data_IF_753266673528
#
_entry.id   IF_753266673528
#
_cell.length_a   1.000
_cell.length_b   1.000
_cell.length_c   1.000
_cell.angle_alpha   90.00
_cell.angle_beta   90.00
_cell.angle_gamma   90.00
#
_symmetry.space_group_name_H-M   'P 1'
#
loop_
_entity.id
_entity.type
_entity.pdbx_description
1 polymer ?
#
# COMPACT_ATOMS: atom_id res chain seq x y z
N UNK A 1 -3.75 20.69 15.85
CA UNK A 1 -3.13 20.11 15.19
C UNK A 1 -3.53 19.86 13.17
N UNK A 2 -2.06 20.76 12.82
CA UNK A 2 -2.22 20.39 11.19
C UNK A 2 -2.06 19.69 10.29
N UNK A 3 -3.18 19.02 9.35
CA UNK A 3 -2.97 17.75 8.97
C UNK A 3 -2.53 18.06 7.54
N UNK A 4 -1.21 17.50 6.78
CA UNK A 4 -0.60 18.14 5.62
C UNK A 4 -1.63 17.82 4.37
N UNK A 5 -2.76 16.77 4.22
CA UNK A 5 -3.64 16.42 3.29
C UNK A 5 -5.11 16.66 3.51
N UNK A 6 -5.13 16.24 4.81
CA UNK A 6 -6.95 16.90 5.20
C UNK A 6 -6.90 18.05 6.08
N UNK A 7 -7.54 18.66 5.75
CA UNK A 7 -8.09 20.03 6.74
C UNK A 7 -8.90 19.46 8.19
N UNK A 8 -8.12 19.78 9.04
CA UNK A 8 -8.16 19.39 10.54
C UNK A 8 -9.82 20.07 11.09
N UNK A 9 -10.00 21.37 10.72
CA UNK A 9 -11.29 21.81 10.99
C UNK A 9 -12.41 21.12 10.46
N UNK A 10 -12.15 21.09 9.11
CA UNK A 10 -13.32 20.18 8.37
C UNK A 10 -13.64 19.01 9.09
N UNK A 11 -12.50 18.09 9.16
CA UNK A 11 -12.67 17.01 9.79
C UNK A 11 -13.07 16.67 11.16
N UNK A 12 -13.12 17.55 11.63
CA UNK A 12 -13.69 18.03 13.01
C UNK A 12 -14.99 17.98 13.06
N UNK A 13 -15.49 19.17 12.08
CA UNK A 13 -16.91 19.59 11.68
C UNK A 13 -17.87 18.68 11.14
N UNK A 14 -17.06 17.10 10.29
CA UNK A 14 -17.56 16.39 10.05
C UNK A 14 -17.84 15.18 11.23
N UNK A 15 -16.90 15.12 12.26
CA UNK A 15 -17.00 13.92 12.86
C UNK A 15 -18.23 14.81 13.69
N UNK A 16 -18.47 15.36 14.24
CA UNK A 16 -19.33 16.40 15.03
C UNK A 16 -20.82 16.23 14.58
N UNK A 17 -20.77 16.30 13.09
CA UNK A 17 -21.67 15.85 12.05
C UNK A 17 -22.57 14.50 12.24
N UNK A 18 -21.28 13.71 12.02
CA UNK A 18 -21.73 11.91 11.84
C UNK A 18 -22.44 12.13 13.22
N UNK A 19 -21.57 12.20 14.84
CA UNK A 19 -22.50 11.94 15.65
C UNK A 19 -23.47 12.73 16.10
N UNK A 20 -24.21 13.82 15.75
CA UNK A 20 -25.77 14.16 15.20
C UNK A 20 -26.45 13.86 14.55
N UNK A 21 -25.63 12.35 13.70
CA UNK A 21 -26.59 11.25 12.35
C UNK A 21 -26.97 12.28 11.59
N UNK A 22 -26.12 13.60 11.43
CA UNK A 22 -26.39 14.44 10.10
C UNK A 22 -25.48 13.48 8.46
N UNK A 23 -25.14 12.96 8.58
CA UNK A 23 -24.25 12.58 7.65
C UNK A 23 -24.24 11.14 7.10
N UNK A 24 -25.57 10.60 7.72
CA UNK A 24 -25.37 9.08 7.86
C UNK A 24 -25.43 8.45 6.26
N UNK A 25 -26.03 9.35 5.40
CA UNK A 25 -26.26 8.72 3.82
C UNK A 25 -24.68 8.52 3.55
N UNK A 26 -23.59 9.57 3.69
CA UNK A 26 -22.72 9.55 3.06
C UNK A 26 -21.41 8.91 3.55
N UNK A 27 -21.93 8.55 5.11
CA UNK A 27 -21.01 7.22 5.56
C UNK A 27 -21.64 6.30 5.87
N UNK A 28 -22.52 5.59 5.18
CA UNK A 28 -22.53 4.16 4.91
C UNK A 28 -21.70 3.76 4.17
N UNK A 29 -20.85 4.04 2.94
CA UNK A 29 -20.07 3.69 1.66
C UNK A 29 -18.52 3.61 2.99
N UNK A 30 -17.80 4.41 3.53
CA UNK A 30 -16.79 4.53 4.78
C UNK A 30 -17.37 2.96 6.05
N UNK A 31 -18.29 3.18 6.43
CA UNK A 31 -18.62 2.10 7.51
C UNK A 31 -18.57 0.81 6.68
N UNK A 32 -18.93 0.46 5.43
CA UNK A 32 -18.62 -0.22 4.47
C UNK A 32 -17.39 -1.14 4.35
N UNK A 33 -16.45 -0.11 4.15
CA UNK A 33 -15.31 -0.26 3.64
C UNK A 33 -14.09 -0.53 4.85
N UNK A 34 -14.69 0.00 6.26
CA UNK A 34 -13.91 -0.06 7.16
C UNK A 34 -14.23 -1.12 8.14
N UNK A 35 -15.64 -2.04 7.57
CA UNK A 35 -16.08 -3.30 8.04
C UNK A 35 -15.43 -4.87 7.08
N UNK A 36 -15.00 -4.13 6.28
CA UNK A 36 -14.27 -4.90 4.68
C UNK A 36 -12.90 -5.32 5.31
N UNK A 37 -12.39 -3.88 5.31
CA UNK A 37 -11.20 -3.47 6.22
C UNK A 37 -10.67 -4.53 7.30
N UNK A 38 -11.42 -4.64 7.99
CA UNK A 38 -11.22 -5.56 9.17
C UNK A 38 -11.28 -7.26 8.98
N UNK A 39 -11.30 -7.55 7.45
CA UNK A 39 -11.79 -8.99 7.46
C UNK A 39 -9.51 -8.95 6.77
N UNK A 40 -9.84 -7.79 6.11
CA UNK A 40 -8.26 -7.89 5.71
C UNK A 40 -6.70 -8.51 6.39
N UNK A 41 -6.06 -9.56 5.93
CA UNK A 41 -5.37 -9.96 7.09
C UNK A 41 -3.85 -8.91 6.76
N UNK A 42 -3.34 -9.06 8.66
CA UNK A 42 -1.74 -8.35 7.48
C UNK A 42 -0.88 -9.18 7.09
N UNK A 43 -0.13 -8.46 5.97
CA UNK A 43 1.01 -9.08 4.77
C UNK A 43 2.10 -8.19 5.01
N UNK A 44 3.06 -8.35 4.89
CA UNK A 44 4.41 -8.06 4.78
C UNK A 44 5.26 -7.92 3.43
N UNK A 45 6.28 -7.31 3.39
CA UNK A 45 7.32 -7.13 2.39
C UNK A 45 8.00 -9.02 2.13
N UNK A 46 8.13 -9.53 3.89
CA UNK A 46 8.35 -10.73 3.78
C UNK A 46 8.05 -12.06 3.10
N UNK A 47 6.58 -11.60 2.40
CA UNK A 47 5.69 -12.50 1.62
C UNK A 47 5.61 -12.74 0.19
N UNK A 48 7.17 -12.06 -0.29
CA UNK A 48 6.96 -11.97 -1.69
C UNK A 48 7.80 -13.26 -1.66
N UNK A 49 7.62 -14.05 -2.72
CA UNK A 49 8.64 -15.21 -3.26
C UNK A 49 9.81 -14.76 -3.29
N UNK A 50 10.11 -13.98 -4.08
CA UNK A 50 11.23 -13.77 -4.57
C UNK A 50 12.35 -12.82 -3.46
N UNK A 51 13.35 -13.05 -3.36
CA UNK A 51 14.55 -12.61 -2.52
C UNK A 51 15.03 -11.29 -3.26
N UNK A 52 14.96 -10.11 -3.08
CA UNK A 52 15.71 -9.05 -3.43
C UNK A 52 16.98 -8.95 -3.33
N UNK A 53 17.76 -8.34 -4.60
CA UNK A 53 19.11 -8.68 -5.11
C UNK A 53 19.98 -8.07 -3.91
N UNK A 54 19.81 -7.65 -2.68
CA UNK A 54 20.55 -7.62 -1.75
C UNK A 54 20.59 -8.76 -0.84
N UNK A 55 19.89 -9.41 -0.83
CA UNK A 55 19.77 -10.99 0.01
C UNK A 55 18.49 -10.59 0.86
N UNK A 56 18.26 -9.60 1.47
CA UNK A 56 17.28 -9.27 2.69
C UNK A 56 15.79 -9.09 2.13
N UNK A 57 14.79 -9.91 2.61
CA UNK A 57 13.63 -10.18 2.17
C UNK A 57 12.77 -8.69 2.95
N UNK A 58 13.45 -7.81 3.77
CA UNK A 58 12.87 -6.82 4.85
C UNK A 58 13.21 -5.69 3.51
N UNK A 59 13.86 -5.71 2.34
CA UNK A 59 13.80 -4.62 1.27
C UNK A 59 12.74 -4.70 0.13
N UNK A 60 12.06 -3.20 -0.02
CA UNK A 60 11.04 -3.39 -0.54
C UNK A 60 11.35 -3.75 -2.33
N UNK A 61 10.77 -4.45 -2.84
CA UNK A 61 10.97 -4.89 -4.30
C UNK A 61 9.64 -4.91 -5.10
N UNK A 62 9.73 -4.35 -6.10
CA UNK A 62 8.82 -4.15 -7.14
C UNK A 62 9.30 -4.06 -8.71
N UNK A 63 8.47 -4.05 -9.06
CA UNK A 63 8.48 -3.97 -10.83
C UNK A 63 8.18 -2.96 -11.66
N UNK A 64 8.32 -2.45 -12.28
CA UNK A 64 7.89 -1.04 -13.38
C UNK A 64 6.34 -1.83 -14.14
N UNK A 65 5.52 -0.65 -14.06
CA UNK A 65 4.26 -1.55 -14.29
C UNK A 65 4.12 -1.64 -15.71
N UNK A 66 4.77 -1.10 -16.27
CA UNK A 66 4.88 -1.14 -17.86
C UNK A 66 5.57 -1.65 -18.79
N UNK A 67 6.38 -2.71 -18.09
CA UNK A 67 7.62 -3.54 -18.61
C UNK A 67 7.05 -5.08 -18.61
N UNK A 68 7.22 -5.50 -19.80
CA UNK A 68 7.16 -6.66 -20.13
C UNK A 68 8.33 -7.38 -20.73
N UNK A 69 8.15 -8.63 -20.89
CA UNK A 69 8.95 -9.45 -21.29
C UNK A 69 8.73 -9.45 -23.16
N UNK A 70 10.23 -9.21 -23.86
CA UNK A 70 10.70 -9.26 -25.17
C UNK A 70 10.44 -10.67 -25.97
N UNK A 71 9.27 -10.38 -26.51
CA UNK A 71 9.03 -11.61 -27.15
C UNK A 71 9.93 -12.08 -28.39
N UNK A 72 10.84 -10.99 -29.14
CA UNK A 72 11.70 -11.18 -30.09
C UNK A 72 13.32 -12.09 -29.22
N UNK A 73 12.77 -12.08 -27.66
CA UNK A 73 14.25 -12.64 -26.87
C UNK A 73 13.83 -13.97 -26.46
N UNK A 74 14.98 -14.91 -26.64
CA UNK A 74 14.67 -16.32 -26.33
C UNK A 74 14.28 -16.53 -24.45
N UNK A 75 14.73 -15.83 -23.92
CA UNK A 75 14.60 -15.37 -22.53
C UNK A 75 13.61 -14.07 -21.53
N UNK A 76 13.12 -13.82 -23.25
CA UNK A 76 12.54 -12.23 -22.95
C UNK A 76 12.90 -10.92 -22.31
N UNK A 77 14.74 -11.14 -22.21
CA UNK A 77 15.30 -9.71 -21.43
C UNK A 77 16.30 -9.62 -22.96
N UNK A 78 16.21 -8.26 -22.20
CA UNK A 78 15.65 -7.29 -21.73
C UNK A 78 14.40 -6.85 -21.84
N UNK A 79 13.22 -6.36 -20.78
CA UNK A 79 12.03 -5.79 -20.60
C UNK A 79 12.05 -4.76 -21.49
N UNK A 80 10.84 -4.70 -22.55
CA UNK A 80 10.68 -3.71 -23.48
C UNK A 80 9.14 -2.50 -22.62
N UNK A 81 9.22 -1.49 -23.15
CA UNK A 81 8.07 -0.66 -22.37
C UNK A 81 7.04 -0.56 -23.19
N UNK A 82 6.13 -1.02 -22.79
CA UNK A 82 4.42 -1.16 -23.38
C UNK A 82 3.71 -0.23 -22.35
N UNK A 83 3.83 1.65 -22.64
CA UNK A 83 3.00 2.19 -22.04
C UNK A 83 1.49 2.13 -21.70
N UNK A 84 1.18 2.49 -20.65
CA UNK A 84 -0.02 2.45 -20.62
C UNK A 84 -1.05 0.40 -19.85
N UNK A 85 0.24 -0.26 -20.80
CA UNK A 85 -0.24 -1.28 -20.51
C UNK A 85 0.14 -2.08 -18.85
N UNK A 86 -0.17 -2.27 -18.41
CA UNK A 86 0.45 -2.65 -17.01
C UNK A 86 0.21 -4.50 -17.12
N UNK A 87 1.14 -4.66 -16.87
CA UNK A 87 1.87 -6.25 -16.60
C UNK A 87 1.77 -6.94 -15.59
N UNK A 88 1.06 -7.70 -15.24
CA UNK A 88 0.29 -8.59 -14.19
C UNK A 88 1.27 -9.36 -13.38
N UNK A 89 2.14 -9.50 -13.90
CA UNK A 89 3.45 -10.23 -13.34
C UNK A 89 4.23 -8.72 -12.10
N UNK A 90 3.75 -8.01 -11.97
CA UNK A 90 3.79 -7.05 -11.01
C UNK A 90 3.34 -7.39 -9.49
N UNK A 91 1.89 -8.25 -10.05
CA UNK A 91 1.34 -8.56 -8.49
C UNK A 91 1.93 -9.58 -7.64
N UNK A 92 3.25 -10.10 -8.58
CA UNK A 92 4.03 -11.15 -7.45
C UNK A 92 5.13 -10.54 -6.31
N UNK A 93 5.11 -8.85 -6.46
CA UNK A 93 6.20 -7.94 -5.49
C UNK A 93 5.23 -7.57 -4.64
N UNK A 94 5.94 -6.80 -4.14
CA UNK A 94 5.80 -6.36 -2.53
C UNK A 94 4.48 -4.89 -3.36
N UNK A 95 4.78 -4.05 -4.25
CA UNK A 95 3.65 -3.30 -4.54
C UNK A 95 2.18 -3.84 -4.64
N UNK A 96 1.55 -5.27 -4.87
CA UNK A 96 0.37 -5.99 -4.26
C UNK A 96 0.13 -5.88 -2.99
N UNK A 97 1.13 -5.73 -1.88
CA UNK A 97 0.72 -5.72 -0.64
C UNK A 97 0.62 -4.38 0.31
N UNK A 98 1.68 -3.39 -0.10
CA UNK A 98 2.02 -2.44 0.24
C UNK A 98 0.85 -1.23 0.03
N UNK A 99 0.15 -1.25 -1.45
CA UNK A 99 -0.90 -0.39 -1.54
C UNK A 99 -2.25 -1.09 -0.85
N UNK A 100 -2.82 -2.45 -0.82
CA UNK A 100 -4.20 -2.25 0.23
C UNK A 100 -3.70 -2.17 1.64
N UNK A 101 -2.33 -2.22 2.16
CA UNK A 101 -2.12 -2.10 3.26
C UNK A 101 -1.94 -0.13 4.05
N UNK A 102 -1.75 0.69 2.66
CA UNK A 102 -2.22 2.08 2.76
C UNK A 102 -3.16 2.31 2.41
N UNK A 103 -4.06 1.61 1.77
CA UNK A 103 -5.21 1.84 1.70
C UNK A 103 -6.38 1.41 2.92
N UNK A 104 -6.37 0.75 3.60
CA UNK A 104 -6.94 -0.12 4.27
C UNK A 104 -6.62 0.82 6.01
N UNK A 105 -5.26 1.05 6.12
CA UNK A 105 -4.68 1.87 7.52
C UNK A 105 -5.51 3.12 7.11
N UNK A 106 -5.53 3.76 5.86
CA UNK A 106 -6.44 5.44 5.97
C UNK A 106 -7.83 5.02 6.10
N UNK A 107 -8.48 3.91 5.52
CA UNK A 107 -9.52 3.80 5.97
C UNK A 107 -9.94 3.59 6.80
N UNK A 108 -9.57 2.65 7.89
CA UNK A 108 -9.47 2.47 9.34
C UNK A 108 -9.61 3.30 10.21
N UNK A 109 -8.30 4.48 9.79
CA UNK A 109 -8.20 5.27 11.01
C UNK A 109 -8.73 6.48 10.77
N UNK A 110 -9.70 7.05 9.78
CA UNK A 110 -10.63 7.74 9.06
C UNK A 110 -11.98 7.64 10.09
N UNK A 111 -12.14 6.12 9.60
CA UNK A 111 -13.59 5.63 10.42
C UNK A 111 -13.14 5.78 11.97
N UNK A 112 -12.34 5.21 12.16
CA UNK A 112 -11.95 5.03 13.83
C UNK A 112 -12.01 6.58 14.50
N UNK A 113 -11.75 7.61 13.53
CA UNK A 113 -12.04 9.06 14.13
C UNK A 113 -13.01 9.87 13.49
N UNK A 114 -13.63 9.18 12.80
CA UNK A 114 -15.37 9.39 12.25
C UNK A 114 -16.42 9.07 13.34
N UNK A 115 -15.98 7.69 13.75
CA UNK A 115 -17.02 7.23 14.34
C UNK A 115 -16.80 6.59 15.63
N UNK A 116 -15.96 6.61 16.16
CA UNK A 116 -14.92 6.54 17.69
C UNK A 116 -14.90 5.28 18.20
N UNK A 117 -14.69 4.87 16.96
CA UNK A 117 -14.33 3.09 16.95
C UNK A 117 -12.89 2.29 17.62
N UNK A 118 -12.42 1.98 18.43
CA UNK A 118 -11.25 1.49 18.92
C UNK A 118 -11.57 -0.09 18.29
N UNK A 119 -12.38 -0.47 17.59
CA UNK A 119 -11.68 -2.07 16.58
C UNK A 119 -11.11 -1.23 15.39
N UNK A 120 -12.02 -0.50 14.75
CA UNK A 120 -10.80 0.22 13.33
C UNK A 120 -9.25 0.42 14.01
N UNK A 121 -9.30 1.19 15.18
CA UNK A 121 -7.82 1.65 15.63
C UNK A 121 -6.76 1.01 15.32
N UNK A 122 -7.15 -0.36 16.60
CA UNK A 122 -6.44 -1.73 16.77
C UNK A 122 -6.12 -2.69 15.50
N UNK A 123 -6.88 -2.62 14.78
CA UNK A 123 -6.38 -3.05 13.16
C UNK A 123 -5.59 -2.47 12.45
N UNK A 124 -5.86 -0.88 12.24
CA UNK A 124 -4.98 -0.30 11.69
C UNK A 124 -3.56 -0.35 11.91
N UNK A 125 -3.73 -0.21 13.67
CA UNK A 125 -2.18 -0.14 13.86
C UNK A 125 -1.57 -1.60 14.35
N UNK A 126 -2.59 -2.58 14.01
CA UNK A 126 -1.96 -4.18 13.96
C UNK A 126 -1.44 -3.99 12.07
N UNK A 127 -1.93 -3.02 11.14
CA UNK A 127 -1.17 -4.00 10.04
C UNK A 127 -0.07 -2.86 9.86
N UNK A 128 -0.29 -1.67 10.71
CA UNK A 128 1.15 -0.98 10.70
C UNK A 128 1.87 -1.63 11.46
N UNK A 129 1.95 -2.09 12.35
CA UNK A 129 3.26 -2.89 12.83
C UNK A 129 3.78 -3.89 12.55
N UNK A 130 3.26 -4.70 11.70
CA UNK A 130 3.37 -5.86 10.94
C UNK A 130 4.13 -5.36 9.81
N UNK A 131 4.14 -4.37 8.90
CA UNK A 131 4.16 -4.10 7.61
C UNK A 131 5.38 -3.05 8.34
N UNK A 132 5.62 -2.23 9.21
CA UNK A 132 6.59 -1.36 9.71
C UNK A 132 7.92 -1.48 10.29
N UNK A 133 7.12 -2.09 11.82
CA UNK A 133 7.88 -2.14 13.16
C UNK A 133 8.20 -3.79 13.63
N UNK A 134 7.59 -4.78 13.53
CA UNK A 134 7.67 -5.90 13.89
C UNK A 134 9.06 -6.01 13.08
N UNK A 135 10.16 -6.83 14.08
CA UNK A 135 11.72 -7.13 13.46
C UNK A 135 11.55 -8.44 12.48
N UNK A 136 10.25 -9.33 12.82
CA UNK A 136 10.24 -9.91 11.87
C UNK A 136 9.80 -9.94 10.43
N UNK A 137 8.92 -8.97 9.88
CA UNK A 137 8.15 -8.36 8.74
C UNK A 137 8.26 -7.11 8.39
N UNK A 138 9.24 -6.06 9.23
CA UNK A 138 9.37 -5.05 8.65
C UNK A 138 9.61 -4.62 7.75
N UNK A 139 9.70 -3.08 6.66
CA UNK A 139 9.99 -3.01 6.07
C UNK A 139 11.41 -2.17 6.20
N UNK A 140 12.65 -2.28 5.39
CA UNK A 140 13.55 -1.44 5.43
C UNK A 140 12.69 0.11 4.99
N UNK A 141 13.54 0.88 5.61
CA UNK A 141 12.89 2.17 5.54
C UNK A 141 13.65 2.59 3.72
N UNK A 142 13.95 1.77 2.82
CA UNK A 142 14.41 2.31 1.37
C UNK A 142 13.17 1.88 0.56
N UNK A 143 13.67 2.33 -0.80
CA UNK A 143 13.35 1.53 -1.61
C UNK A 143 14.34 1.71 -3.44
N UNK A 144 14.97 0.76 -3.01
CA UNK A 144 16.20 0.57 -3.73
C UNK A 144 16.13 -0.18 -4.54
N UNK A 145 15.18 -0.98 -4.36
CA UNK A 145 14.46 -1.97 -5.49
C UNK A 145 13.65 -1.77 -5.70
N UNK A 146 12.87 -0.58 -5.82
CA UNK A 146 11.20 -0.03 -6.41
C UNK A 146 11.79 0.03 -8.10
N UNK A 147 10.14 -0.64 -8.43
CA UNK A 147 10.34 -0.77 -9.86
C UNK A 147 11.79 -0.73 -10.81
N UNK A 148 12.11 -1.98 -10.15
CA UNK A 148 12.97 -2.77 -11.58
C UNK A 148 12.85 -2.93 -12.29
N UNK A 149 13.46 -2.88 -13.36
CA UNK A 149 12.99 -3.55 -14.89
C UNK A 149 14.28 -5.12 -15.16
N UNK A 150 13.14 -5.81 -15.17
CA UNK A 150 14.52 -7.14 -15.41
C UNK A 150 15.12 -7.12 -17.05
N UNK A 151 16.39 -7.58 -16.67
CA UNK A 151 17.32 -7.22 -17.68
C UNK A 151 18.23 -5.63 -17.87
N UNK A 152 17.65 -4.83 -16.90
CA UNK A 152 17.84 -3.31 -16.96
C UNK A 152 18.18 -3.18 -15.73
N UNK A 153 17.49 -2.85 -14.52
CA UNK A 153 18.28 -2.10 -13.06
C UNK A 153 17.43 -2.56 -12.14
N UNK A 154 18.17 -3.33 -11.44
CA UNK A 154 17.43 -3.93 -9.93
C UNK A 154 16.16 -2.77 -9.33
N UNK A 155 16.46 -1.13 -9.23
CA UNK A 155 15.41 -0.58 -9.14
C UNK A 155 16.24 0.60 -9.47
N UNK A 156 14.98 1.92 -9.49
CA UNK A 156 14.96 2.92 -9.96
C UNK A 156 14.60 3.91 -8.99
N UNK A 157 14.68 5.61 -8.99
CA UNK A 157 13.61 6.40 -8.30
C UNK A 157 12.50 6.32 -8.80
N UNK A 158 11.74 6.06 -9.83
CA UNK A 158 10.44 6.17 -9.94
C UNK A 158 9.86 5.16 -9.05
N UNK A 159 10.49 4.59 -8.49
CA UNK A 159 10.10 3.65 -7.35
C UNK A 159 9.30 4.27 -6.50
N UNK A 160 9.71 5.47 -6.37
CA UNK A 160 8.83 6.23 -4.80
C UNK A 160 7.20 6.52 -5.33
N UNK A 161 6.88 6.44 -6.71
CA UNK A 161 5.66 6.60 -6.70
C UNK A 161 4.97 5.25 -6.02
N UNK A 162 5.38 4.17 -5.89
CA UNK A 162 4.61 2.98 -5.30
C UNK A 162 4.20 2.92 -3.69
N UNK A 163 4.66 4.51 -2.82
CA UNK A 163 4.39 4.85 -2.03
C UNK A 163 3.39 5.75 -2.17
N UNK A 164 3.00 6.26 -2.69
CA UNK A 164 1.74 7.47 -3.01
C UNK A 164 0.77 6.75 -2.52
N UNK A 165 -0.37 7.18 -1.85
CA UNK A 165 -1.72 6.80 -1.70
C UNK A 165 -2.32 7.68 -2.73
#
# INVERSE_FOLDING_TARGET
>A
MELLIWDAETLNATRKASNAGQLAPALIPLYQQADDALLFQPVSVVDKERVPPSGDKHDYMSVGPYWWPDPDKPNGLPYIRRDGEVNPDRHNYDNARMGPVCSHVETLSLASFLFESELYAEHAAKLLRVWFLDDATKMNPNLEFGQAIPGICDGRGVGIIDTAG
#
